data_IF_630981758649
#
_entry.id   IF_630981758649
#
_cell.length_a   1.000
_cell.length_b   1.000
_cell.length_c   1.000
_cell.angle_alpha   90.00
_cell.angle_beta   90.00
_cell.angle_gamma   90.00
#
_symmetry.space_group_name_H-M   'P 1'
#
loop_
_entity.id
_entity.type
_entity.pdbx_description
1 polymer ?
#
# COMPACT_ATOMS: atom_id res chain seq x y z
N UNK A 1 -14.94 16.07 -4.80
CA UNK A 1 -13.87 16.39 -4.93
C UNK A 1 -12.46 15.68 -4.52
N UNK A 2 -11.98 15.71 -5.85
CA UNK A 2 -10.83 14.20 -5.40
C UNK A 2 -9.17 15.30 -4.67
N UNK A 3 -9.04 14.06 -3.19
CA UNK A 3 -8.66 15.04 -2.42
C UNK A 3 -6.96 15.49 -2.74
N UNK A 4 -6.60 15.36 -4.22
CA UNK A 4 -5.42 15.70 -4.54
C UNK A 4 -5.43 16.58 -5.81
N UNK A 5 -7.26 17.08 -6.05
CA UNK A 5 -7.23 17.81 -7.14
C UNK A 5 -7.59 19.01 -7.19
N UNK A 6 -6.50 19.86 -6.64
CA UNK A 6 -6.67 21.18 -6.09
C UNK A 6 -6.30 22.30 -7.43
N UNK A 7 -7.61 22.80 -8.21
CA UNK A 7 -7.82 23.53 -9.06
C UNK A 7 -6.76 24.35 -9.36
N UNK A 8 -5.69 24.92 -8.81
CA UNK A 8 -5.74 26.68 -8.84
C UNK A 8 -4.26 26.80 -8.55
N UNK A 9 -2.58 25.87 -7.90
CA UNK A 9 -1.86 25.81 -8.26
C UNK A 9 -1.09 24.63 -7.86
N UNK A 10 -0.87 23.95 -8.63
CA UNK A 10 -0.32 22.56 -7.96
C UNK A 10 0.57 22.82 -7.22
N UNK A 11 0.83 22.33 -6.18
CA UNK A 11 2.08 22.23 -5.01
C UNK A 11 3.04 21.50 -5.30
N UNK A 12 4.43 22.34 -5.38
CA UNK A 12 5.33 21.87 -5.25
C UNK A 12 5.29 20.52 -4.35
N UNK A 13 6.17 19.28 -4.63
CA UNK A 13 6.42 18.00 -3.96
C UNK A 13 6.85 18.61 -2.59
N UNK A 14 7.24 19.46 -2.43
CA UNK A 14 7.57 20.51 -1.36
C UNK A 14 6.26 20.99 -0.13
N UNK A 15 5.34 20.96 -1.17
CA UNK A 15 4.25 21.68 -0.65
C UNK A 15 3.06 20.37 -0.17
N UNK A 16 3.52 19.41 -1.15
CA UNK A 16 2.70 17.93 -1.10
C UNK A 16 2.75 17.27 0.30
N UNK A 17 4.49 17.49 0.60
CA UNK A 17 4.46 17.01 1.66
C UNK A 17 4.21 17.88 2.61
N UNK A 18 4.21 19.43 3.25
CA UNK A 18 3.57 19.53 4.19
C UNK A 18 1.52 19.51 4.27
N UNK A 19 0.91 19.20 3.06
CA UNK A 19 -0.77 19.12 3.30
C UNK A 19 -0.65 17.36 3.81
N UNK A 20 0.07 16.47 3.20
CA UNK A 20 0.29 15.20 3.17
C UNK A 20 1.68 14.91 3.93
N UNK A 21 2.11 14.99 5.20
CA UNK A 21 3.54 14.38 5.53
C UNK A 21 3.54 12.46 5.99
N UNK A 22 2.54 11.93 5.70
CA UNK A 22 2.90 10.61 5.71
C UNK A 22 2.95 10.02 3.59
N UNK A 23 3.37 11.10 2.67
CA UNK A 23 3.64 10.79 1.23
C UNK A 23 4.84 10.09 1.18
N UNK A 24 5.22 8.71 0.87
CA UNK A 24 6.18 8.30 0.90
C UNK A 24 6.43 8.13 -0.89
N UNK A 25 8.07 8.81 -1.02
CA UNK A 25 8.60 8.94 -2.05
C UNK A 25 9.10 7.55 -2.82
N UNK A 26 8.56 6.90 -3.66
CA UNK A 26 9.59 6.09 -4.65
C UNK A 26 10.76 6.30 -4.78
N UNK A 27 11.97 6.36 -4.39
CA UNK A 27 13.30 7.29 -5.28
C UNK A 27 13.64 6.32 -6.29
N UNK A 28 13.42 4.97 -6.58
CA UNK A 28 13.24 3.95 -7.87
C UNK A 28 13.06 4.25 -9.10
N UNK A 29 13.72 4.41 -10.05
CA UNK A 29 13.28 4.90 -11.02
C UNK A 29 12.62 3.62 -11.66
N UNK A 30 11.20 3.24 -11.93
CA UNK A 30 10.65 2.59 -12.74
C UNK A 30 11.00 3.24 -14.30
N UNK A 31 10.97 2.00 -15.17
CA UNK A 31 11.33 2.43 -16.17
C UNK A 31 10.80 3.00 -17.43
N UNK A 32 10.32 4.56 -17.13
CA UNK A 32 9.93 5.74 -17.46
C UNK A 32 10.04 6.96 -16.99
N UNK A 33 11.12 7.26 -16.00
CA UNK A 33 11.05 8.33 -15.27
C UNK A 33 10.02 9.37 -14.31
N UNK A 34 9.04 8.30 -14.26
CA UNK A 34 7.77 8.86 -13.61
C UNK A 34 7.95 8.53 -11.93
N UNK A 35 7.67 9.79 -11.39
CA UNK A 35 8.16 9.90 -10.20
C UNK A 35 6.49 9.26 -9.22
N UNK A 36 6.95 8.27 -8.39
CA UNK A 36 5.54 7.62 -7.87
C UNK A 36 5.56 7.99 -6.42
N UNK A 37 4.79 8.38 -5.79
CA UNK A 37 3.86 8.49 -4.75
C UNK A 37 3.19 7.81 -4.13
N UNK A 38 3.01 7.60 -2.96
CA UNK A 38 2.14 6.59 -2.17
C UNK A 38 1.77 6.85 -0.87
N UNK A 39 0.72 6.76 -0.77
CA UNK A 39 -0.41 7.50 0.70
C UNK A 39 -0.64 5.88 1.27
N UNK A 40 0.06 5.87 2.61
CA UNK A 40 -0.30 4.77 2.88
C UNK A 40 -1.20 5.09 3.93
N UNK A 41 -1.50 6.11 4.84
CA UNK A 41 -2.18 6.63 5.65
C UNK A 41 -3.59 5.90 6.30
N UNK A 42 -3.64 5.11 5.28
CA UNK A 42 -4.74 3.87 5.58
C UNK A 42 -3.89 2.66 6.45
N UNK A 43 -2.91 2.52 6.25
CA UNK A 43 -2.16 1.56 7.22
C UNK A 43 -1.67 1.84 8.70
N UNK A 44 -1.81 3.39 8.93
CA UNK A 44 -1.56 3.79 10.22
C UNK A 44 -2.03 3.41 11.14
N UNK A 45 -1.47 2.83 12.43
CA UNK A 45 -2.39 2.18 13.74
C UNK A 45 -2.99 0.67 13.15
N UNK A 46 -2.65 0.35 12.20
CA UNK A 46 -3.96 -0.62 11.70
C UNK A 46 -2.90 -2.28 11.53
N UNK A 47 -1.56 -1.82 11.51
CA UNK A 47 -0.24 -3.08 12.00
C UNK A 47 0.55 -2.23 12.97
N UNK A 48 1.67 -3.32 13.43
CA UNK A 48 2.46 -2.92 14.42
C UNK A 48 3.64 -2.00 13.36
N UNK A 49 4.22 -1.21 14.28
CA UNK A 49 5.22 -0.73 13.46
C UNK A 49 6.54 -1.05 12.75
N UNK A 50 7.07 -2.32 13.52
CA UNK A 50 7.87 -3.50 12.83
C UNK A 50 7.42 -4.05 11.59
N UNK A 51 6.33 -3.97 11.72
CA UNK A 51 5.65 -5.10 10.71
C UNK A 51 5.56 -3.16 9.45
N UNK A 52 5.18 -2.51 9.41
CA UNK A 52 4.82 -1.41 8.75
C UNK A 52 5.80 -1.34 7.87
N UNK A 53 7.17 -1.07 8.11
CA UNK A 53 8.70 -0.48 7.48
C UNK A 53 8.57 -1.68 6.15
N UNK A 54 8.80 -2.92 6.79
CA UNK A 54 8.80 -4.12 5.78
C UNK A 54 7.14 -3.99 4.49
N UNK A 55 6.15 -3.88 5.05
CA UNK A 55 4.71 -3.36 4.10
C UNK A 55 5.56 -2.42 3.38
N UNK A 56 5.41 -1.13 4.05
CA UNK A 56 5.86 -0.14 2.52
C UNK A 56 6.94 -0.42 1.46
N UNK A 57 7.85 -1.31 1.85
CA UNK A 57 9.07 -1.50 1.08
C UNK A 57 8.64 -2.61 0.08
N UNK A 58 7.73 -3.32 0.23
CA UNK A 58 7.39 -4.67 -0.30
C UNK A 58 6.22 -3.61 -1.32
N UNK A 59 5.51 -2.74 -1.01
CA UNK A 59 4.47 -2.47 -1.40
C UNK A 59 5.19 -2.03 -2.62
N UNK A 60 5.67 -0.82 -2.38
CA UNK A 60 6.50 0.12 -3.01
C UNK A 60 7.53 -0.48 -4.48
N UNK A 61 7.49 -2.01 -4.28
CA UNK A 61 8.34 -2.55 -5.65
C UNK A 61 7.55 -3.26 -6.14
N UNK A 62 6.20 -3.68 -5.81
CA UNK A 62 5.20 -4.32 -6.30
C UNK A 62 4.66 -3.55 -7.46
N UNK A 63 3.79 -2.24 -7.19
CA UNK A 63 3.29 -1.40 -7.44
C UNK A 63 3.21 -0.82 -8.59
N UNK A 64 2.99 -1.00 -9.62
CA UNK A 64 2.99 -0.05 -11.30
C UNK A 64 1.55 0.88 -11.34
N UNK A 65 1.46 1.50 -12.69
CA UNK A 65 0.30 1.58 -12.90
C UNK A 65 -0.82 0.81 -13.51
N UNK A 66 -0.07 -0.91 -13.67
CA UNK A 66 -1.30 -1.77 -14.47
C UNK A 66 -1.69 -2.53 -13.17
N UNK A 67 -0.96 -2.93 -12.06
CA UNK A 67 -2.32 -4.05 -10.83
C UNK A 67 -2.85 -3.53 -9.88
N UNK A 68 -2.16 -1.67 -9.69
CA UNK A 68 -3.08 -1.46 -8.75
C UNK A 68 -3.31 -2.05 -7.33
N UNK A 69 -2.15 -2.89 -7.10
CA UNK A 69 -2.76 -3.49 -6.10
C UNK A 69 -1.15 -4.71 -5.56
N UNK A 70 -1.19 -4.96 -4.17
CA UNK A 70 -0.11 -5.27 -3.61
C UNK A 70 -0.24 -6.50 -2.26
N UNK A 71 0.50 -7.86 -2.55
CA UNK A 71 0.68 -8.92 -1.77
C UNK A 71 1.34 -8.72 -1.03
N UNK A 72 1.89 -8.60 0.57
CA UNK A 72 2.78 -8.03 1.38
C UNK A 72 2.97 -9.09 2.31
N UNK A 73 4.01 -9.73 2.87
CA UNK A 73 3.93 -10.35 4.37
C UNK A 73 5.47 -10.25 4.96
N UNK A 74 4.95 -10.07 6.44
CA UNK A 74 6.51 -9.81 7.28
C UNK A 74 5.83 -10.64 8.40
N UNK A 75 7.42 -10.78 8.83
CA UNK A 75 7.13 -11.53 10.47
C UNK A 75 7.23 -10.52 11.55
N UNK A 76 6.42 -10.16 12.50
CA UNK A 76 6.89 -9.32 13.87
C UNK A 76 7.97 -10.63 14.46
N UNK A 77 9.03 -9.14 14.72
CA UNK A 77 10.28 -9.93 15.77
C UNK A 77 9.86 -9.63 17.16
N UNK A 78 8.89 -8.80 17.26
CA UNK A 78 8.40 -8.12 18.68
C UNK A 78 7.24 -9.75 19.09
N UNK A 79 6.51 -9.70 18.44
CA UNK A 79 5.02 -10.35 18.88
C UNK A 79 5.22 -12.00 18.22
N UNK A 80 6.38 -12.20 17.27
CA UNK A 80 6.67 -13.66 16.40
C UNK A 80 5.58 -14.34 15.57
N UNK A 81 4.84 -12.93 15.52
CA UNK A 81 3.25 -13.31 14.17
C UNK A 81 3.89 -13.14 12.75
N UNK A 82 3.22 -13.56 12.08
CA UNK A 82 3.24 -13.78 10.70
C UNK A 82 2.22 -12.93 9.95
N UNK A 83 2.57 -11.74 9.28
CA UNK A 83 1.35 -10.66 8.51
C UNK A 83 0.92 -10.94 7.35
N UNK A 84 0.00 -11.15 6.47
CA UNK A 84 -0.48 -11.01 5.51
C UNK A 84 -1.04 -9.82 5.27
N UNK A 85 -0.65 -9.36 4.30
CA UNK A 85 -1.26 -7.73 3.96
C UNK A 85 -1.35 -7.47 2.72
N UNK A 86 -2.87 -7.05 2.32
CA UNK A 86 -3.08 -6.88 1.29
C UNK A 86 -3.76 -5.82 0.76
N UNK A 87 -2.96 -5.05 -0.10
CA UNK A 87 -3.34 -3.29 -0.59
C UNK A 87 -3.98 -3.05 -1.49
N UNK A 88 -5.27 -2.51 -1.59
CA UNK A 88 -5.59 -1.74 -3.11
C UNK A 88 -5.07 -0.29 -3.55
N UNK A 89 -4.90 0.24 -4.45
CA UNK A 89 -4.38 1.26 -4.62
C UNK A 89 -5.57 1.85 -5.44
N UNK A 90 -5.89 3.46 -5.39
CA UNK A 90 -6.13 3.92 -6.19
C UNK A 90 -5.09 4.91 -7.07
N UNK A 91 -5.07 4.94 -8.12
CA UNK A 91 -3.84 5.72 -9.05
C UNK A 91 -4.36 7.25 -9.64
N UNK A 92 -3.87 8.13 -9.00
CA UNK A 92 -4.19 9.37 -9.57
C UNK A 92 -2.73 9.98 -10.06
N UNK A 93 -2.95 10.65 -11.45
CA UNK A 93 -2.01 11.65 -12.10
C UNK A 93 -2.55 13.23 -11.91
N UNK A 94 -1.46 13.47 -11.42
CA UNK A 94 -0.57 15.02 -11.20
C UNK A 94 -0.13 15.26 -12.60
N UNK A 95 -0.79 16.41 -13.28
CA UNK A 95 -0.77 16.70 -14.56
C UNK A 95 -0.42 18.25 -14.57
N UNK A 96 0.99 18.61 -15.15
CA UNK A 96 1.39 19.98 -15.02
C UNK A 96 0.96 20.81 -15.68
N UNK A 97 0.06 21.36 -15.58
CA UNK A 97 -1.20 22.52 -16.47
C UNK A 97 -0.40 22.99 -17.65
N UNK A 98 0.89 23.48 -17.52
CA UNK A 98 1.88 24.67 -18.60
C UNK A 98 2.09 23.36 -19.70
N UNK A 99 2.33 22.14 -19.42
CA UNK A 99 3.25 21.28 -19.98
C UNK A 99 2.15 20.12 -20.47
N UNK A 100 1.09 20.01 -20.16
CA UNK A 100 -0.14 18.80 -20.37
C UNK A 100 0.38 17.87 -20.11
N UNK A 101 1.83 17.57 -19.56
CA UNK A 101 2.42 16.61 -18.85
C UNK A 101 2.36 15.75 -17.58
N UNK A 102 2.08 14.49 -17.45
CA UNK A 102 2.32 13.69 -16.04
C UNK A 102 3.52 14.37 -15.50
N UNK A 103 3.31 14.91 -14.20
CA UNK A 103 4.73 15.03 -13.15
C UNK A 103 4.84 14.31 -12.44
N UNK A 104 3.64 13.80 -11.37
CA UNK A 104 3.83 12.57 -10.56
C UNK A 104 2.53 11.77 -10.53
N UNK A 105 2.85 10.46 -10.33
CA UNK A 105 1.43 9.53 -10.14
C UNK A 105 1.57 9.06 -8.40
N UNK A 106 0.04 9.26 -7.79
CA UNK A 106 0.10 8.84 -6.62
C UNK A 106 -0.42 7.76 -6.25
N UNK A 107 -0.28 6.62 -5.74
CA UNK A 107 -0.87 5.78 -5.47
C UNK A 107 -1.65 5.80 -3.56
N UNK A 108 -2.74 6.11 -3.61
CA UNK A 108 -3.66 6.20 -2.95
C UNK A 108 -4.08 4.56 -2.12
N UNK A 109 -3.77 4.10 -0.88
CA UNK A 109 -3.97 2.89 -0.33
C UNK A 109 -5.86 3.20 -0.28
N UNK A 110 -6.43 2.64 -0.86
CA UNK A 110 -8.03 2.74 -0.86
C UNK A 110 -8.75 2.00 0.05
N UNK A 111 -8.08 0.30 -0.02
CA UNK A 111 -8.67 -0.68 1.04
C UNK A 111 -7.27 -1.39 1.38
N UNK A 112 -7.67 -2.01 2.56
CA UNK A 112 -6.44 -3.12 3.23
C UNK A 112 -7.59 -4.29 3.39
N UNK A 113 -6.36 -5.62 3.50
CA UNK A 113 -7.07 -6.85 4.38
C UNK A 113 -5.95 -7.63 4.88
N UNK A 114 -5.60 -7.70 6.39
CA UNK A 114 -4.67 -8.22 6.90
C UNK A 114 -5.19 -9.49 7.73
N UNK A 115 -4.22 -10.22 7.50
CA UNK A 115 -4.40 -11.38 8.21
C UNK A 115 -3.21 -11.76 8.68
N UNK A 116 -3.48 -12.26 10.21
CA UNK A 116 -2.53 -12.46 11.30
C UNK A 116 -2.01 -13.95 11.92
N UNK A 117 -0.74 -14.73 11.53
CA UNK A 117 -0.61 -16.28 12.32
C UNK A 117 -0.01 -15.84 13.03
N UNK A 118 -0.08 -17.13 13.67
CA UNK A 118 1.13 -17.33 14.78
C UNK A 118 2.16 -18.60 14.06
N UNK A 119 3.31 -18.38 14.34
CA UNK A 119 4.08 -19.11 13.75
C UNK A 119 4.92 -20.62 14.85
N UNK A 120 4.80 -21.59 13.95
CA UNK A 120 5.13 -22.70 14.20
C UNK A 120 6.75 -22.76 14.79
N UNK A 121 7.21 -24.10 15.15
CA UNK A 121 9.03 -23.72 15.56
C UNK A 121 9.32 -24.11 14.22
N UNK A 122 9.27 -24.32 13.30
CA UNK A 122 9.78 -24.09 12.26
C UNK A 122 9.40 -23.12 11.07
N UNK A 123 9.08 -22.09 11.78
CA UNK A 123 8.44 -20.76 11.10
C UNK A 123 7.51 -20.34 9.93
N UNK A 124 7.10 -21.75 10.26
CA UNK A 124 5.47 -21.81 9.14
C UNK A 124 4.13 -21.18 10.20
N UNK A 125 3.45 -20.68 9.31
CA UNK A 125 2.44 -20.20 9.76
C UNK A 125 1.21 -21.08 9.87
N UNK A 126 0.66 -21.50 11.52
CA UNK A 126 -0.07 -22.61 11.72
C UNK A 126 -1.34 -22.03 12.60
N UNK A 127 -2.25 -22.35 12.68
CA UNK A 127 -3.71 -22.14 12.99
C UNK A 127 -4.40 -20.70 12.02
N UNK A 128 -5.49 -21.20 11.66
CA UNK A 128 -6.00 -19.86 11.18
C UNK A 128 -6.54 -18.77 12.28
N UNK A 129 -6.44 -18.85 13.17
CA UNK A 129 -7.07 -17.47 14.15
C UNK A 129 -6.12 -15.95 13.23
N UNK A 130 -7.03 -15.63 12.30
CA UNK A 130 -6.83 -14.59 11.43
C UNK A 130 -7.65 -13.48 12.29
N UNK A 131 -7.15 -12.38 13.31
CA UNK A 131 -7.69 -11.31 13.25
C UNK A 131 -7.61 -10.53 11.87
N UNK A 132 -8.80 -10.55 11.56
CA UNK A 132 -9.40 -9.90 10.16
C UNK A 132 -9.40 -8.41 10.44
N UNK A 133 -8.35 -7.49 10.20
CA UNK A 133 -8.75 -6.25 10.06
C UNK A 133 -9.24 -5.47 8.58
N UNK A 134 -10.38 -5.00 8.36
CA UNK A 134 -10.54 -4.83 7.16
C UNK A 134 -10.12 -2.95 7.12
N UNK A 135 -9.79 -2.29 6.37
CA UNK A 135 -9.92 -0.58 6.56
C UNK A 135 -9.77 -0.20 5.06
N UNK A 136 -10.92 0.63 5.25
CA UNK A 136 -11.34 1.52 3.70
C UNK A 136 -12.33 0.21 3.29
N UNK A 137 -12.45 0.74 1.40
CA UNK A 137 -13.27 0.32 0.67
C UNK A 137 -12.39 -0.69 -0.44
N UNK A 138 -12.49 -2.00 -0.11
CA UNK A 138 -11.91 -3.18 -0.63
C UNK A 138 -12.74 -3.36 -1.97
N UNK A 139 -12.16 -3.58 -2.77
CA UNK A 139 -12.58 -3.70 -4.11
C UNK A 139 -13.23 -5.70 -4.09
N UNK A 140 -14.56 -5.93 -3.82
CA UNK A 140 -15.53 -6.70 -3.60
C UNK A 140 -14.95 -8.12 -4.94
N UNK A 141 -14.83 -7.19 -6.12
CA UNK A 141 -14.86 -8.04 -7.74
C UNK A 141 -13.18 -8.96 -7.28
N UNK A 142 -12.33 -8.65 -6.38
CA UNK A 142 -11.02 -9.62 -6.59
C UNK A 142 -11.07 -10.81 -5.64
N UNK A 143 -11.86 -11.56 -6.21
CA UNK A 143 -11.75 -13.47 -6.16
C UNK A 143 -10.75 -13.59 -6.48
N UNK A 144 -9.87 -13.60 -5.60
CA UNK A 144 -8.62 -14.48 -5.91
C UNK A 144 -7.81 -14.76 -4.50
N UNK A 145 -7.73 -15.65 -4.14
CA UNK A 145 -6.48 -16.24 -2.97
C UNK A 145 -6.54 -15.69 -1.79
N UNK A 146 -7.42 -16.13 -1.15
CA UNK A 146 -7.51 -16.57 0.24
C UNK A 146 -8.61 -17.96 0.99
N UNK A 147 -8.67 -17.81 0.09
CA UNK A 147 -9.17 -19.88 -0.08
C UNK A 147 -9.03 -20.90 -0.90
N UNK A 148 -7.99 -20.60 -1.61
CA UNK A 148 -7.09 -21.50 -2.38
C UNK A 148 -5.83 -22.02 -1.66
N UNK A 149 -5.40 -22.09 -0.49
CA UNK A 149 -4.75 -22.61 0.57
C UNK A 149 -5.96 -24.06 0.51
N UNK A 150 -6.03 -25.14 -0.32
CA UNK A 150 -6.17 -26.16 -0.44
C UNK A 150 -5.80 -26.84 1.14
N UNK A 151 -6.64 -27.58 1.74
CA UNK A 151 -6.66 -28.24 2.91
C UNK A 151 -6.44 -29.61 2.03
N UNK A 152 -5.38 -30.45 1.53
CA UNK A 152 -5.07 -31.59 1.21
C UNK A 152 -4.15 -32.04 2.33
#
# INVERSE_FOLDING_TARGET
>A
MNKYNTSNCLPSFAKMKKSFPALTENKKEFTNNKKYLYDFSLLDGKIPADIAESIFNQAMKQTGIIDCFSVCDAISGIEGKKYYVYLDFIPYKVINMNTGKTSYCIMEVSGLRISVHNLNVYGYAENIQADYIEAGHWRTNTLTYINDIEVA
#
